data_IF_177737574795
#
_entry.id   IF_177737574795
#
_cell.length_a   1.000
_cell.length_b   1.000
_cell.length_c   1.000
_cell.angle_alpha   90.00
_cell.angle_beta   90.00
_cell.angle_gamma   90.00
#
_symmetry.space_group_name_H-M   'P 1'
#
loop_
_entity.id
_entity.type
_entity.pdbx_description
1 polymer ?
#
# COMPACT_ATOMS: atom_id res chain seq x y z
N UNK A 1 73.60 -22.53 47.48
CA UNK A 1 72.30 -22.78 46.55
C UNK A 1 71.29 -22.42 46.71
N UNK A 2 70.21 -22.29 46.21
CA UNK A 2 69.63 -20.89 46.49
C UNK A 2 67.78 -21.24 47.19
N UNK A 3 67.63 -20.61 47.98
CA UNK A 3 67.07 -20.70 48.74
C UNK A 3 65.25 -20.47 48.14
N UNK A 4 64.11 -21.56 48.22
CA UNK A 4 62.83 -21.48 47.62
C UNK A 4 62.19 -21.29 48.68
N UNK A 5 62.04 -19.79 48.63
CA UNK A 5 60.76 -19.59 49.36
C UNK A 5 59.29 -18.56 48.68
N UNK A 6 58.41 -19.21 47.59
CA UNK A 6 57.80 -18.61 47.41
C UNK A 6 56.84 -18.34 48.49
N UNK A 7 56.57 -17.15 48.94
CA UNK A 7 55.32 -16.44 49.75
C UNK A 7 54.16 -16.37 49.10
N UNK A 8 52.88 -17.61 49.03
CA UNK A 8 51.99 -17.83 48.93
C UNK A 8 51.06 -17.00 49.67
N UNK A 9 51.05 -15.37 50.57
CA UNK A 9 50.28 -14.80 51.28
C UNK A 9 49.64 -13.96 50.63
N UNK A 10 48.50 -14.41 49.54
CA UNK A 10 47.78 -13.07 48.99
C UNK A 10 46.64 -13.21 48.07
N UNK A 11 45.52 -14.26 48.72
CA UNK A 11 44.48 -14.57 47.95
C UNK A 11 43.17 -14.85 48.94
N UNK A 12 42.56 -14.35 49.72
CA UNK A 12 41.61 -14.24 50.14
C UNK A 12 41.15 -12.59 50.15
N UNK A 13 41.34 -11.49 49.85
CA UNK A 13 40.63 -10.25 49.29
C UNK A 13 40.31 -10.34 47.73
N UNK A 14 41.48 -11.28 47.28
CA UNK A 14 40.70 -11.30 45.98
C UNK A 14 39.66 -12.27 45.39
N UNK A 15 39.39 -13.12 46.29
CA UNK A 15 38.23 -14.65 46.06
C UNK A 15 36.76 -13.67 46.28
N UNK A 16 36.55 -12.27 47.49
CA UNK A 16 35.87 -12.01 47.73
C UNK A 16 35.16 -10.77 46.79
N UNK A 17 36.02 -10.24 46.11
CA UNK A 17 35.42 -9.30 44.93
C UNK A 17 35.69 -9.53 43.67
N UNK A 18 35.88 -11.11 43.35
CA UNK A 18 36.05 -11.29 42.04
C UNK A 18 34.09 -12.10 42.25
N UNK A 19 33.44 -12.87 43.29
CA UNK A 19 32.10 -13.47 43.16
C UNK A 19 31.11 -12.63 42.96
N UNK A 20 30.90 -11.34 43.34
CA UNK A 20 29.75 -10.17 42.60
C UNK A 20 30.32 -10.62 40.89
N UNK A 21 31.23 -10.37 40.41
CA UNK A 21 31.94 -10.40 39.10
C UNK A 21 31.46 -11.65 38.25
N UNK A 22 31.91 -13.03 39.23
CA UNK A 22 31.38 -13.96 38.25
C UNK A 22 29.66 -13.75 38.71
N UNK A 23 29.14 -13.96 39.47
CA UNK A 23 27.28 -13.62 39.03
C UNK A 23 26.93 -12.67 38.30
N UNK A 24 27.22 -11.52 37.82
CA UNK A 24 26.64 -10.91 36.89
C UNK A 24 27.54 -11.10 35.51
N UNK A 25 28.48 -11.70 35.06
CA UNK A 25 28.74 -12.72 34.19
C UNK A 25 27.93 -13.56 33.74
N UNK A 26 27.14 -14.83 35.04
CA UNK A 26 26.16 -15.43 34.64
C UNK A 26 25.02 -15.53 33.99
N UNK A 27 24.55 -13.96 35.07
CA UNK A 27 22.94 -13.47 34.52
C UNK A 27 23.53 -12.86 33.31
N UNK A 28 24.17 -11.96 32.85
CA UNK A 28 24.59 -12.00 31.85
C UNK A 28 24.04 -12.79 30.67
N UNK A 29 25.14 -13.95 31.22
CA UNK A 29 24.76 -15.06 30.08
C UNK A 29 23.08 -15.65 30.15
N UNK A 30 22.41 -16.08 30.71
CA UNK A 30 21.51 -16.20 31.22
C UNK A 30 19.89 -15.25 30.35
N UNK A 31 20.42 -13.74 30.60
CA UNK A 31 19.69 -12.88 29.64
C UNK A 31 20.11 -13.00 28.09
N UNK A 32 21.13 -12.96 27.58
CA UNK A 32 21.56 -13.37 26.50
C UNK A 32 20.97 -14.35 25.83
N UNK A 33 20.92 -14.91 26.74
CA UNK A 33 20.12 -16.78 25.99
C UNK A 33 18.83 -16.56 26.07
N UNK A 34 18.13 -15.77 26.71
CA UNK A 34 16.53 -15.54 26.84
C UNK A 34 16.10 -14.63 25.74
N UNK A 35 16.97 -13.86 25.09
CA UNK A 35 16.84 -12.24 24.50
C UNK A 35 16.06 -13.44 23.33
N UNK A 36 16.84 -14.34 22.48
CA UNK A 36 17.07 -14.47 21.50
C UNK A 36 15.64 -15.31 21.35
N UNK A 37 14.97 -16.23 22.26
CA UNK A 37 13.84 -17.03 22.27
C UNK A 37 12.19 -15.89 22.19
N UNK A 38 12.67 -14.63 23.00
CA UNK A 38 11.47 -13.44 23.34
C UNK A 38 11.09 -13.11 22.03
N UNK A 39 12.41 -12.32 21.03
CA UNK A 39 12.39 -11.59 20.18
C UNK A 39 11.79 -12.59 18.91
N UNK A 40 12.19 -14.13 19.27
CA UNK A 40 11.31 -15.04 18.23
C UNK A 40 9.86 -14.76 18.78
N UNK A 41 9.70 -15.19 19.59
CA UNK A 41 8.31 -15.21 19.89
C UNK A 41 7.52 -14.34 19.63
N UNK A 42 8.06 -12.49 19.72
CA UNK A 42 7.18 -11.87 19.19
C UNK A 42 7.23 -11.61 17.82
N UNK A 43 8.55 -11.47 17.51
CA UNK A 43 8.46 -11.88 15.70
C UNK A 43 7.31 -12.89 14.87
N UNK A 44 7.31 -13.94 15.90
CA UNK A 44 6.38 -15.16 15.17
C UNK A 44 4.52 -14.66 15.34
N UNK A 45 4.74 -13.95 16.78
CA UNK A 45 2.98 -13.37 16.88
C UNK A 45 3.14 -12.08 15.59
N UNK A 46 3.75 -11.39 15.41
CA UNK A 46 3.69 -10.52 14.57
C UNK A 46 3.10 -10.88 13.02
N UNK A 47 4.22 -11.87 12.54
CA UNK A 47 3.64 -12.89 11.46
C UNK A 47 2.47 -13.63 11.70
N UNK A 48 1.54 -14.50 12.34
CA UNK A 48 0.98 -14.71 12.31
C UNK A 48 -0.07 -13.97 12.07
N UNK A 49 -0.23 -12.16 12.88
CA UNK A 49 -1.17 -11.42 13.05
C UNK A 49 -1.62 -11.18 11.75
N UNK A 50 0.02 -10.67 11.11
CA UNK A 50 -0.27 -10.55 9.09
C UNK A 50 -1.08 -11.87 8.12
N UNK A 51 -0.46 -13.12 8.95
CA UNK A 51 -0.64 -13.98 8.37
C UNK A 51 -2.36 -14.02 8.01
N UNK A 52 -2.76 -13.75 9.13
CA UNK A 52 -4.72 -14.36 9.73
C UNK A 52 -5.44 -12.81 8.60
N UNK A 53 -4.73 -11.90 8.64
CA UNK A 53 -5.18 -10.65 7.95
C UNK A 53 -5.44 -10.82 6.20
N UNK A 54 -4.31 -11.45 5.65
CA UNK A 54 -3.70 -11.80 4.37
C UNK A 54 -4.95 -12.86 4.01
N UNK A 55 -4.97 -13.82 4.87
CA UNK A 55 -6.22 -14.76 4.60
C UNK A 55 -7.81 -14.54 4.64
N UNK A 56 -7.75 -13.29 5.88
CA UNK A 56 -9.27 -12.84 5.47
C UNK A 56 -9.86 -12.05 4.22
N UNK A 57 -8.57 -11.34 3.67
CA UNK A 57 -8.58 -10.56 2.15
C UNK A 57 -8.79 -11.43 1.61
N UNK A 58 -8.67 -12.81 1.41
CA UNK A 58 -8.57 -14.19 0.51
C UNK A 58 -10.09 -14.77 0.32
N UNK A 59 -10.73 -14.39 1.72
CA UNK A 59 -11.60 -15.10 2.15
C UNK A 59 -12.73 -14.14 1.27
N UNK A 60 -12.90 -13.26 1.96
CA UNK A 60 -13.80 -11.77 0.88
C UNK A 60 -13.81 -12.26 -0.79
N UNK A 61 -12.57 -12.23 -1.32
CA UNK A 61 -12.65 -12.10 -2.59
C UNK A 61 -13.09 -13.82 -2.63
N UNK A 62 -13.29 -14.94 -2.37
CA UNK A 62 -13.47 -15.67 -2.72
C UNK A 62 -15.06 -15.96 -2.53
N UNK A 63 -15.50 -15.19 -1.69
CA UNK A 63 -17.00 -15.17 -1.84
C UNK A 63 -17.52 -14.54 -3.23
N UNK A 64 -16.79 -13.09 -2.59
CA UNK A 64 -17.15 -12.25 -4.22
C UNK A 64 -16.62 -13.17 -5.93
N UNK A 65 -16.07 -13.71 -5.96
CA UNK A 65 -15.96 -14.73 -6.89
C UNK A 65 -17.20 -15.43 -6.90
N UNK A 66 -17.69 -16.40 -5.83
CA UNK A 66 -18.08 -17.33 -6.00
C UNK A 66 -20.06 -17.23 -5.84
N UNK A 67 -20.02 -15.67 -5.67
CA UNK A 67 -21.46 -14.73 -6.22
C UNK A 67 -21.45 -14.59 -7.41
N UNK A 68 -20.45 -14.24 -8.20
CA UNK A 68 -20.34 -13.74 -9.59
C UNK A 68 -20.69 -14.97 -10.59
N UNK A 69 -19.88 -16.09 -10.26
CA UNK A 69 -20.33 -17.80 -10.57
C UNK A 69 -21.70 -17.79 -10.83
N UNK A 70 -22.08 -17.59 -9.20
CA UNK A 70 -23.80 -17.76 -9.55
C UNK A 70 -24.48 -16.60 -9.93
N UNK A 71 -23.72 -15.19 -10.05
CA UNK A 71 -24.49 -14.54 -11.15
C UNK A 71 -24.49 -14.97 -12.88
N UNK A 72 -23.38 -15.46 -13.33
CA UNK A 72 -22.69 -15.36 -14.60
C UNK A 72 -23.96 -16.91 -14.78
N UNK A 73 -24.06 -17.66 -13.82
CA UNK A 73 -25.14 -18.98 -14.27
C UNK A 73 -26.69 -18.64 -14.22
N UNK A 74 -26.99 -17.66 -13.82
CA UNK A 74 -28.37 -16.97 -14.47
C UNK A 74 -28.42 -16.57 -15.73
N UNK A 75 -30.02 -16.57 -16.44
CA UNK A 75 -29.92 -15.87 -18.21
C UNK A 75 -29.67 -14.14 -18.28
N UNK A 76 -29.97 -13.56 -17.10
CA UNK A 76 -29.17 -12.32 -16.40
C UNK A 76 -28.19 -12.07 -16.87
N UNK A 77 -27.50 -12.68 -15.53
CA UNK A 77 -26.05 -12.66 -16.00
C UNK A 77 -25.31 -12.99 -16.79
N UNK A 78 -25.76 -13.98 -17.63
CA UNK A 78 -25.18 -14.61 -18.93
C UNK A 78 -25.50 -13.03 -20.14
N UNK A 79 -26.45 -12.71 -19.98
CA UNK A 79 -26.94 -11.73 -21.28
C UNK A 79 -26.32 -10.42 -20.94
N UNK A 80 -25.81 -9.86 -19.46
CA UNK A 80 -24.98 -8.76 -18.83
C UNK A 80 -23.53 -9.07 -19.32
N UNK A 81 -23.20 -10.07 -19.12
CA UNK A 81 -21.48 -10.50 -19.56
C UNK A 81 -21.35 -10.88 -21.05
N UNK A 82 -22.60 -10.91 -21.97
CA UNK A 82 -22.43 -11.20 -23.31
C UNK A 82 -22.46 -9.44 -23.70
N UNK A 83 -23.47 -8.76 -23.49
CA UNK A 83 -23.29 -7.35 -23.57
C UNK A 83 -22.01 -6.19 -23.29
N UNK A 84 -21.90 -6.94 -21.82
CA UNK A 84 -20.72 -6.15 -21.56
C UNK A 84 -19.22 -6.72 -22.17
N UNK A 85 -18.71 -7.99 -22.69
CA UNK A 85 -17.41 -8.12 -23.25
C UNK A 85 -17.82 -8.52 -24.63
N UNK A 86 -18.65 -8.96 -25.23
CA UNK A 86 -19.42 -8.72 -26.77
C UNK A 86 -19.85 -7.92 -26.98
N UNK A 87 -20.40 -6.59 -26.44
CA UNK A 87 -20.95 -5.63 -26.97
C UNK A 87 -21.87 -5.29 -27.37
N UNK A 88 -22.41 -6.80 -27.47
CA UNK A 88 -24.07 -7.00 -28.07
C UNK A 88 -24.80 -5.93 -27.84
N UNK A 89 -25.73 -5.82 -28.29
CA UNK A 89 -26.85 -5.17 -27.95
C UNK A 89 -28.28 -5.80 -28.21
N UNK A 90 -29.28 -5.28 -27.06
CA UNK A 90 -30.96 -6.22 -27.42
C UNK A 90 -31.09 -5.72 -28.66
N UNK A 91 -32.25 -6.87 -28.57
CA UNK A 91 -32.97 -6.08 -30.17
C UNK A 91 -33.90 -5.01 -30.78
N UNK A 92 -33.88 -4.60 -29.35
CA UNK A 92 -34.57 -3.30 -29.30
C UNK A 92 -33.68 -1.74 -28.63
N UNK A 93 -32.51 -1.82 -28.37
CA UNK A 93 -31.48 -1.36 -27.95
C UNK A 93 -31.06 -0.48 -29.08
N UNK A 94 -30.49 0.47 -29.50
CA UNK A 94 -30.09 1.31 -30.65
C UNK A 94 -28.55 1.81 -30.14
N UNK A 95 -27.43 1.60 -31.01
CA UNK A 95 -26.13 2.75 -30.50
C UNK A 95 -26.54 4.08 -31.11
N UNK A 96 -26.80 5.26 -30.53
CA UNK A 96 -26.59 6.41 -30.91
C UNK A 96 -25.45 7.16 -30.57
N UNK A 97 -24.77 7.49 -31.86
CA UNK A 97 -23.35 8.35 -32.00
C UNK A 97 -23.84 9.26 -31.26
N UNK A 98 -23.30 9.50 -30.53
CA UNK A 98 -23.01 10.75 -29.79
C UNK A 98 -21.98 11.91 -30.59
N UNK A 99 -23.25 13.04 -31.07
CA UNK A 99 -22.57 13.80 -32.35
C UNK A 99 -21.37 14.83 -31.67
N UNK A 100 -20.55 15.25 -31.94
CA UNK A 100 -19.25 16.06 -31.49
C UNK A 100 -20.01 16.91 -30.91
N UNK A 101 -19.10 17.14 -29.44
CA UNK A 101 -19.48 17.81 -28.88
C UNK A 101 -19.17 19.55 -29.44
N UNK A 102 -20.51 20.50 -30.01
CA UNK A 102 -19.97 21.40 -30.68
C UNK A 102 -18.51 22.67 -29.78
N UNK A 103 -17.88 22.62 -30.69
CA UNK A 103 -16.97 23.84 -30.14
C UNK A 103 -17.15 24.73 -29.34
N UNK A 104 -17.07 25.05 -27.96
CA UNK A 104 -17.77 25.74 -26.91
C UNK A 104 -16.79 27.31 -27.91
N UNK A 105 -18.37 27.90 -27.91
CA UNK A 105 -17.59 29.35 -28.23
C UNK A 105 -16.84 30.02 -27.67
N UNK A 106 -15.60 30.40 -27.81
CA UNK A 106 -14.86 31.31 -27.19
C UNK A 106 -15.36 33.29 -27.68
N UNK A 107 -16.25 33.29 -28.47
CA UNK A 107 -16.37 34.47 -28.12
C UNK A 107 -17.40 35.05 -27.45
N UNK A 108 -16.77 35.91 -26.63
CA UNK A 108 -17.19 36.37 -25.36
C UNK A 108 -18.26 38.01 -25.63
N UNK A 109 -19.84 38.10 -25.37
CA UNK A 109 -20.39 39.22 -26.01
C UNK A 109 -19.37 40.33 -25.76
N UNK A 110 -19.93 41.37 -26.54
CA UNK A 110 -19.04 42.62 -26.65
C UNK A 110 -20.02 43.67 -24.95
N UNK A 111 -21.32 43.03 -24.92
CA UNK A 111 -22.08 44.09 -23.79
C UNK A 111 -21.85 43.69 -22.20
N UNK A 112 -20.67 43.10 -22.12
CA UNK A 112 -20.16 43.21 -20.54
C UNK A 112 -18.96 43.26 -20.37
N UNK A 113 -18.03 44.29 -19.21
CA UNK A 113 -16.58 43.81 -18.97
C UNK A 113 -16.16 42.10 -18.53
N UNK A 114 -15.87 41.64 -19.31
CA UNK A 114 -15.45 40.47 -19.41
C UNK A 114 -13.97 40.23 -18.66
N UNK A 115 -13.98 41.32 -18.06
CA UNK A 115 -11.93 41.19 -18.24
C UNK A 115 -11.72 39.95 -16.90
N UNK A 116 -12.37 39.36 -16.27
CA UNK A 116 -12.15 38.50 -14.80
C UNK A 116 -11.82 36.82 -16.22
N UNK A 117 -12.84 37.02 -16.32
CA UNK A 117 -13.41 35.81 -17.55
C UNK A 117 -11.84 35.57 -18.54
N UNK A 118 -11.90 36.65 -19.15
CA UNK A 118 -10.70 36.38 -20.54
C UNK A 118 -9.21 36.36 -19.81
N UNK A 119 -8.69 37.01 -18.29
CA UNK A 119 -8.20 36.31 -17.78
C UNK A 119 -7.97 35.40 -17.65
N UNK A 120 -9.17 34.22 -16.84
CA UNK A 120 -9.25 33.08 -16.55
C UNK A 120 -9.21 32.46 -17.33
N UNK A 121 -9.57 32.40 -18.63
CA UNK A 121 -9.43 31.90 -19.74
C UNK A 121 -7.83 31.87 -20.01
N UNK A 122 -7.50 32.85 -20.39
CA UNK A 122 -6.07 32.59 -20.45
C UNK A 122 -4.83 32.06 -19.58
N UNK A 123 -5.63 32.20 -18.33
CA UNK A 123 -4.40 31.55 -16.95
C UNK A 123 -5.02 30.16 -17.62
N UNK A 124 -5.78 29.49 -17.69
CA UNK A 124 -6.31 28.11 -18.37
C UNK A 124 -5.90 27.82 -19.52
N UNK A 125 -5.75 28.45 -20.82
CA UNK A 125 -5.45 28.37 -21.62
C UNK A 125 -3.73 27.99 -21.48
N UNK A 126 -2.68 28.76 -20.83
CA UNK A 126 -1.34 28.89 -20.65
C UNK A 126 -1.06 27.56 -19.94
N UNK A 127 -2.01 27.26 -19.26
CA UNK A 127 -1.64 25.68 -18.08
C UNK A 127 -1.85 24.27 -18.84
N UNK A 128 -3.17 24.61 -19.66
CA UNK A 128 -3.35 23.47 -20.35
C UNK A 128 -1.68 23.40 -21.33
N UNK A 129 -1.89 24.05 -22.41
CA UNK A 129 -0.26 24.05 -22.94
C UNK A 129 0.81 24.10 -22.25
N UNK A 130 1.12 24.02 -21.05
CA UNK A 130 2.13 23.72 -20.16
C UNK A 130 2.10 21.88 -20.04
N UNK A 131 0.97 21.66 -19.38
CA UNK A 131 0.25 20.26 -19.08
C UNK A 131 0.63 19.43 -20.47
N UNK A 132 0.55 19.71 -21.65
CA UNK A 132 0.64 19.19 -23.12
C UNK A 132 2.04 19.48 -23.39
N UNK A 133 2.99 20.04 -22.75
CA UNK A 133 4.12 20.49 -23.42
C UNK A 133 5.32 19.29 -22.11
N UNK A 134 4.59 18.96 -21.32
CA UNK A 134 5.20 18.40 -20.13
C UNK A 134 4.85 16.72 -20.52
N UNK A 135 4.37 16.55 -20.91
CA UNK A 135 3.98 15.33 -22.38
C UNK A 135 3.07 14.64 -20.77
N UNK A 136 2.63 15.38 -20.12
CA UNK A 136 1.36 14.81 -18.83
C UNK A 136 0.13 14.51 -20.17
N UNK A 137 -0.17 12.92 -20.41
CA UNK A 137 -0.94 13.06 -21.27
C UNK A 137 -2.27 13.01 -20.08
N UNK A 138 -3.51 13.72 -20.40
CA UNK A 138 -4.05 14.48 -19.53
C UNK A 138 -5.44 12.60 -20.22
N UNK A 139 -5.15 12.03 -18.78
CA UNK A 139 -6.64 10.60 -18.56
C UNK A 139 -7.43 11.52 -18.09
N UNK A 140 -8.38 11.51 -19.61
CA UNK A 140 -9.56 11.99 -19.69
C UNK A 140 -10.42 10.25 -18.96
N UNK A 141 -11.16 10.62 -17.92
CA UNK A 141 -12.05 9.14 -17.78
C UNK A 141 -12.65 9.33 -19.12
N UNK A 142 -12.18 8.76 -19.91
CA UNK A 142 -13.48 8.07 -20.79
C UNK A 142 -14.39 7.19 -19.96
N UNK A 143 -15.60 7.65 -19.47
CA UNK A 143 -16.29 7.25 -18.54
C UNK A 143 -17.90 7.47 -19.89
N UNK A 144 -18.25 5.75 -20.50
CA UNK A 144 -19.04 5.56 -21.64
C UNK A 144 -20.07 6.74 -21.24
#
# INVERSE_FOLDING_TARGET
MATTEIRLVRSRKLRLASTPLAIAVIVALVVAMSVFPVRSYINQRNLIAQKEIEFAQYEDIIENLQDQVTYLKTEAGLQDAIRTQLGYLRFDERRLPMMDMPALSTALPERWPYTIVSTMLLVRSLESAKKAAQGEISLQPFTP
#
